data_IF_569899542165
#
_entry.id   IF_569899542165
#
_cell.length_a   1.000
_cell.length_b   1.000
_cell.length_c   1.000
_cell.angle_alpha   90.00
_cell.angle_beta   90.00
_cell.angle_gamma   90.00
#
_symmetry.space_group_name_H-M   'P 1'
#
loop_
_entity.id
_entity.type
_entity.pdbx_description
1 polymer ?
#
# COMPACT_ATOMS: atom_id res chain seq x y z
N UNK A 1 -10.74 -29.26 11.15
CA UNK A 1 -9.48 -28.79 10.86
C UNK A 1 -9.34 -27.67 10.30
N UNK A 2 -8.67 -26.28 10.55
CA UNK A 2 -8.43 -25.13 10.96
C UNK A 2 -8.79 -24.51 9.28
N UNK A 3 -9.96 -23.92 8.85
CA UNK A 3 -9.85 -23.10 7.66
C UNK A 3 -8.73 -21.21 8.05
N UNK A 4 -7.48 -21.42 6.96
CA UNK A 4 -7.07 -20.77 6.89
C UNK A 4 -7.93 -19.49 5.75
N UNK A 5 -8.28 -18.79 6.70
CA UNK A 5 -9.21 -16.95 6.54
C UNK A 5 -7.31 -16.68 6.36
N UNK A 6 -6.54 -16.81 6.16
CA UNK A 6 -5.32 -16.28 5.66
C UNK A 6 -5.21 -15.57 4.32
N UNK A 7 -5.12 -14.39 4.96
CA UNK A 7 -4.25 -13.21 3.82
C UNK A 7 -3.18 -14.06 3.47
N UNK A 8 -3.12 -14.61 2.37
CA UNK A 8 -1.82 -15.18 1.74
C UNK A 8 -1.01 -14.25 1.03
N UNK A 9 -0.15 -13.84 1.36
CA UNK A 9 0.60 -13.41 0.71
C UNK A 9 0.83 -12.91 -0.53
N UNK A 10 0.34 -11.80 -1.17
CA UNK A 10 -0.43 -11.34 -2.60
C UNK A 10 0.79 -12.21 -3.31
N UNK A 11 0.28 -13.10 -4.42
CA UNK A 11 0.84 -13.80 -5.09
C UNK A 11 1.83 -12.96 -6.10
N UNK A 12 1.93 -11.89 -6.13
CA UNK A 12 2.75 -10.59 -6.27
C UNK A 12 3.75 -10.32 -5.29
N UNK A 13 3.31 -10.42 -4.20
CA UNK A 13 4.80 -10.64 -3.44
C UNK A 13 5.93 -11.51 -3.62
N UNK A 14 5.25 -12.72 -3.46
CA UNK A 14 6.02 -13.96 -3.96
C UNK A 14 6.38 -13.79 -5.31
N UNK A 15 6.17 -13.38 -6.44
CA UNK A 15 6.60 -13.37 -7.61
C UNK A 15 7.77 -12.16 -7.81
N UNK A 16 7.74 -10.74 -7.03
CA UNK A 16 8.54 -9.93 -6.60
C UNK A 16 9.69 -10.14 -6.11
N UNK A 17 9.44 -11.28 -5.22
CA UNK A 17 10.57 -11.75 -4.46
C UNK A 17 11.39 -12.52 -5.13
N UNK A 18 10.79 -13.71 -5.66
CA UNK A 18 11.06 -14.47 -6.45
C UNK A 18 12.22 -13.82 -7.70
N UNK A 19 11.67 -12.63 -8.55
CA UNK A 19 12.68 -12.21 -9.20
C UNK A 19 13.36 -11.29 -8.73
N UNK A 20 13.45 -10.47 -7.53
CA UNK A 20 14.16 -9.61 -7.34
C UNK A 20 14.86 -9.98 -5.77
N UNK A 21 14.64 -10.56 -5.40
CA UNK A 21 15.22 -10.94 -3.94
C UNK A 21 14.62 -10.52 -2.50
N UNK A 22 15.07 -10.47 -1.50
CA UNK A 22 14.42 -9.78 -0.63
C UNK A 22 14.16 -8.45 -0.66
N UNK A 23 13.39 -8.14 -1.02
CA UNK A 23 12.35 -6.44 -0.97
C UNK A 23 12.39 -6.32 0.47
N UNK A 24 12.94 -4.62 0.82
CA UNK A 24 12.19 -3.93 1.67
C UNK A 24 11.34 -2.89 0.87
N UNK A 25 10.79 -1.91 1.78
CA UNK A 25 9.98 -0.77 0.61
C UNK A 25 10.95 0.32 0.62
N UNK A 26 12.35 0.60 1.46
CA UNK A 26 13.01 1.43 1.08
C UNK A 26 13.47 2.18 -0.24
N UNK A 27 13.72 0.88 -1.15
CA UNK A 27 13.56 1.14 -2.86
C UNK A 27 13.69 0.01 -3.95
N UNK A 28 12.60 -0.50 -4.04
CA UNK A 28 13.06 -1.11 -5.64
C UNK A 28 11.49 -0.70 -6.38
N UNK A 29 11.63 -0.13 -7.47
CA UNK A 29 10.53 0.48 -8.19
C UNK A 29 10.27 -0.87 -9.51
N UNK A 30 9.05 -1.27 -9.15
CA UNK A 30 8.06 -2.37 -10.37
C UNK A 30 7.53 -1.02 -11.08
N UNK A 31 7.57 -2.06 -12.26
CA UNK A 31 6.77 -1.30 -13.33
C UNK A 31 5.14 -1.80 -13.65
N UNK A 32 4.60 -1.07 -13.32
CA UNK A 32 2.87 -1.09 -13.50
C UNK A 32 2.72 0.15 -15.03
N UNK A 33 0.99 -0.96 -15.44
CA UNK A 33 0.30 -0.26 -16.44
C UNK A 33 -0.78 0.62 -15.70
N UNK A 34 -1.85 1.09 -16.70
CA UNK A 34 -2.42 2.02 -16.82
C UNK A 34 -3.71 1.69 -15.72
N UNK A 35 -3.95 0.10 -15.83
CA UNK A 35 -4.97 -0.28 -15.06
C UNK A 35 -4.79 -0.53 -13.53
N UNK A 36 -3.56 -0.23 -13.12
CA UNK A 36 -3.30 -0.16 -11.88
C UNK A 36 -3.39 1.16 -11.71
N UNK A 37 -2.82 1.75 -12.01
CA UNK A 37 -3.11 3.30 -11.64
C UNK A 37 -4.84 3.54 -11.65
N UNK A 38 -5.38 3.50 -12.29
CA UNK A 38 -6.81 3.78 -12.80
C UNK A 38 -7.80 3.43 -11.19
N UNK A 39 -7.20 2.27 -10.81
CA UNK A 39 -7.89 1.85 -9.72
C UNK A 39 -7.35 2.52 -8.37
N UNK A 40 -7.22 3.83 -8.37
CA UNK A 40 -6.38 4.35 -7.12
C UNK A 40 -7.27 5.17 -7.26
N UNK A 41 -7.76 6.01 -6.23
CA UNK A 41 -8.70 6.92 -5.25
C UNK A 41 -7.89 8.23 -5.21
N UNK A 42 -8.04 9.20 -5.17
CA UNK A 42 -7.87 10.59 -4.80
C UNK A 42 -6.57 10.25 -3.67
N UNK A 43 -7.18 9.92 -2.03
CA UNK A 43 -6.80 9.76 -0.82
C UNK A 43 -5.71 8.75 -1.00
N UNK A 44 -6.01 7.49 -1.91
CA UNK A 44 -4.59 6.37 -2.24
C UNK A 44 -3.23 7.36 -2.56
N UNK A 45 -3.22 8.60 -3.25
CA UNK A 45 -2.52 8.97 -4.09
C UNK A 45 -1.66 9.95 -3.28
N UNK A 46 -2.43 10.53 -2.33
CA UNK A 46 -2.07 11.49 -1.22
C UNK A 46 -1.35 10.42 -0.29
N UNK A 47 -1.54 9.21 0.32
CA UNK A 47 -1.16 8.54 1.34
C UNK A 47 0.21 7.82 0.58
N UNK A 48 -0.04 7.44 -0.78
CA UNK A 48 1.76 7.46 -1.24
C UNK A 48 2.50 8.36 -1.67
N UNK A 49 1.88 9.71 -2.26
CA UNK A 49 3.24 10.99 -1.96
C UNK A 49 3.48 11.14 -0.55
N UNK A 50 2.47 11.26 0.29
CA UNK A 50 3.38 11.24 1.92
C UNK A 50 4.45 10.18 2.16
N UNK A 51 3.70 9.01 1.95
CA UNK A 51 4.42 7.83 2.62
C UNK A 51 5.86 7.49 1.67
N UNK A 52 5.84 7.38 0.52
CA UNK A 52 7.15 7.89 -0.33
C UNK A 52 7.58 8.74 -0.92
N UNK A 53 6.73 9.60 -1.19
CA UNK A 53 7.45 11.25 -1.92
C UNK A 53 6.99 10.89 -3.71
N UNK A 54 6.32 9.82 -3.99
CA UNK A 54 5.50 9.83 -5.48
C UNK A 54 4.75 10.48 -5.76
N UNK A 55 4.81 10.87 -6.72
CA UNK A 55 3.74 11.78 -7.62
C UNK A 55 3.25 10.53 -8.63
N UNK A 56 1.56 10.45 -8.43
CA UNK A 56 1.75 9.39 -9.37
C UNK A 56 0.47 10.00 -10.17
N UNK A 57 0.74 10.28 -11.93
CA UNK A 57 -0.07 10.88 -12.41
C UNK A 57 -1.32 10.12 -12.00
N UNK A 58 -2.59 11.13 -13.27
CA UNK A 58 -3.84 10.61 -13.68
C UNK A 58 -3.71 9.57 -14.30
N UNK A 59 -3.08 9.68 -15.60
CA UNK A 59 -2.90 8.62 -16.51
C UNK A 59 -1.46 8.70 -17.39
N UNK A 60 -0.85 7.49 -18.05
CA UNK A 60 0.09 7.23 -18.31
C UNK A 60 -0.31 6.27 -19.54
N UNK A 61 0.99 6.73 -20.23
CA UNK A 61 1.15 6.02 -21.83
C UNK A 61 2.49 5.00 -21.45
N UNK A 62 2.06 3.74 -21.13
CA UNK A 62 3.15 2.55 -20.94
C UNK A 62 3.70 1.85 -19.62
N UNK A 63 4.47 2.07 -19.53
CA UNK A 63 4.71 1.27 -17.56
C UNK A 63 5.70 2.49 -17.02
N UNK A 64 5.26 2.64 -16.08
CA UNK A 64 5.87 3.62 -14.90
C UNK A 64 6.53 2.74 -13.56
N UNK A 65 7.73 3.34 -13.06
CA UNK A 65 8.05 2.84 -12.42
C UNK A 65 7.47 3.11 -10.94
N UNK A 66 7.02 2.51 -10.03
CA UNK A 66 6.64 2.77 -8.23
C UNK A 66 7.10 2.03 -7.60
N UNK A 67 6.95 2.68 -6.13
CA UNK A 67 7.67 1.67 -5.08
C UNK A 67 6.08 0.38 -4.37
N UNK A 68 7.06 -0.88 -3.51
CA UNK A 68 6.17 -1.80 -3.46
C UNK A 68 4.98 -1.42 -2.73
N UNK A 69 4.78 -0.44 -2.29
CA UNK A 69 3.74 -0.09 -1.50
C UNK A 69 2.50 0.56 -2.68
N UNK A 70 2.69 1.22 -3.04
CA UNK A 70 2.17 1.50 -4.36
C UNK A 70 1.32 0.32 -5.41
N UNK A 71 2.00 -0.60 -5.38
CA UNK A 71 2.00 -1.62 -5.45
C UNK A 71 0.63 -2.64 -4.69
N UNK A 72 1.42 -2.17 -3.48
CA UNK A 72 0.28 -3.75 -2.82
C UNK A 72 -0.84 -2.82 -2.63
N UNK A 73 -0.99 -1.53 -2.99
CA UNK A 73 -2.43 -0.63 -2.85
C UNK A 73 -3.39 -0.80 -3.82
N UNK A 74 -2.85 -0.85 -5.08
CA UNK A 74 -3.25 -1.42 -6.22
C UNK A 74 -3.91 -2.55 -6.54
N UNK A 75 -2.83 -3.54 -6.16
CA UNK A 75 -3.59 -5.00 -6.10
C UNK A 75 -4.87 -5.31 -5.21
N UNK A 76 -4.53 -5.00 -4.02
CA UNK A 76 -5.82 -4.62 -3.42
C UNK A 76 -7.05 -3.91 -3.54
N UNK A 77 -6.43 -2.38 -4.41
CA UNK A 77 -7.67 -2.37 -5.09
C UNK A 77 -8.44 -2.84 -6.22
N UNK A 78 -7.93 -3.80 -7.15
CA UNK A 78 -8.13 -4.39 -8.19
C UNK A 78 -8.96 -5.68 -7.72
N UNK A 79 -7.90 -6.47 -6.85
CA UNK A 79 -8.37 -7.94 -6.22
C UNK A 79 -8.49 -8.10 -4.76
N UNK A 80 -8.15 -7.14 -3.75
CA UNK A 80 -8.50 -7.71 -2.41
C UNK A 80 -9.37 -6.80 -1.49
N UNK A 81 -8.87 -6.26 -0.39
CA UNK A 81 -9.85 -5.94 0.64
C UNK A 81 -10.24 -4.30 0.70
N UNK A 82 -9.35 -3.40 -0.57
CA UNK A 82 -9.51 -2.03 -0.63
C UNK A 82 -10.43 -1.78 -2.22
N UNK A 83 -11.10 -3.10 -2.58
CA UNK A 83 -12.21 -3.22 -3.62
C UNK A 83 -13.20 -2.11 -3.47
N UNK A 84 -13.62 -1.80 -2.51
CA UNK A 84 -14.94 -0.75 -2.56
C UNK A 84 -14.72 0.66 -2.85
N UNK A 85 -13.39 1.14 -2.75
CA UNK A 85 -12.78 1.80 -3.15
C UNK A 85 -13.68 3.62 -1.65
N UNK A 86 -13.48 2.37 -0.60
CA UNK A 86 -12.93 3.41 0.50
C UNK A 86 -11.62 3.64 0.84
N UNK A 87 -11.43 4.69 1.85
CA UNK A 87 -10.59 4.88 2.26
C UNK A 87 -9.61 4.69 2.82
N UNK A 88 -8.44 4.43 2.96
CA UNK A 88 -7.52 3.18 3.35
C UNK A 88 -7.57 3.66 4.90
N UNK A 89 -8.06 2.31 5.23
CA UNK A 89 -7.94 2.50 7.28
C UNK A 89 -6.90 1.94 7.55
N UNK A 90 -6.55 2.90 9.00
CA UNK A 90 -4.91 2.73 9.65
C UNK A 90 -5.48 1.28 10.20
N UNK A 91 -6.14 0.35 10.52
CA UNK A 91 -6.19 -0.96 10.26
C UNK A 91 -5.41 -2.24 9.41
N UNK A 92 -5.24 -1.24 8.07
CA UNK A 92 -4.98 -2.41 6.88
C UNK A 92 -3.44 -2.26 6.89
N UNK A 93 -3.35 -0.95 7.14
CA UNK A 93 -1.31 -0.64 7.30
C UNK A 93 -0.89 -1.45 8.45
N UNK A 94 -1.36 -1.43 9.06
CA UNK A 94 -1.20 -2.12 10.36
C UNK A 94 -1.43 -3.74 10.17
N UNK A 95 -1.94 -4.05 9.51
CA UNK A 95 -2.10 -5.64 9.57
C UNK A 95 -1.46 -5.97 8.31
N UNK A 96 -1.19 -4.99 6.91
CA UNK A 96 -0.02 -5.54 6.09
C UNK A 96 1.30 -5.58 6.60
N UNK A 97 1.69 -4.36 7.69
CA UNK A 97 3.16 -4.90 8.26
C UNK A 97 3.06 -6.14 8.74
N UNK A 98 2.28 -6.34 9.75
CA UNK A 98 2.92 -7.52 10.57
C UNK A 98 2.69 -8.77 9.61
N UNK A 99 1.77 -9.05 8.34
CA UNK A 99 1.70 -10.33 7.70
C UNK A 99 3.03 -10.18 6.72
N UNK A 100 3.69 -9.11 6.78
CA UNK A 100 5.37 -9.13 6.31
C UNK A 100 6.23 -9.09 7.25
N UNK A 101 6.21 -8.99 8.19
CA UNK A 101 7.26 -8.79 9.27
C UNK A 101 7.27 -10.25 9.70
N UNK A 102 6.16 -11.75 9.56
CA UNK A 102 6.29 -13.03 9.89
C UNK A 102 6.75 -13.22 9.17
N UNK A 103 6.88 -12.93 7.41
CA UNK A 103 7.26 -13.69 6.71
C UNK A 103 8.26 -12.51 5.54
N UNK A 104 9.40 -12.83 6.30
CA UNK A 104 10.44 -11.91 6.06
C UNK A 104 11.47 -12.46 3.80
N UNK A 105 10.35 -12.49 3.06
CA UNK A 105 10.75 -12.41 1.98
C UNK A 105 10.52 -11.51 0.89
N UNK A 106 9.96 -10.13 1.93
CA UNK A 106 9.65 -9.23 1.67
C UNK A 106 8.85 -8.27 2.09
N UNK A 107 8.62 -6.79 2.33
CA UNK A 107 8.14 -5.98 3.10
C UNK A 107 7.75 -4.73 2.06
N UNK A 108 6.54 -4.63 1.83
CA UNK A 108 6.19 -3.03 1.23
C UNK A 108 6.22 -2.15 2.11
N UNK A 109 6.31 -2.12 3.20
CA UNK A 109 6.57 -1.14 4.16
C UNK A 109 7.69 -1.39 5.26
N UNK A 110 8.76 -0.64 5.16
CA UNK A 110 9.35 -0.70 6.69
C UNK A 110 9.66 0.51 7.70
N UNK A 111 9.78 -0.26 9.19
CA UNK A 111 9.02 0.29 10.20
C UNK A 111 9.32 2.43 9.72
N UNK A 112 10.48 2.75 8.92
CA UNK A 112 9.74 4.39 9.04
C UNK A 112 8.52 4.51 8.22
N UNK A 113 8.04 3.69 6.73
CA UNK A 113 7.22 3.70 6.46
C UNK A 113 5.82 3.72 6.58
N UNK A 114 5.57 2.35 7.44
CA UNK A 114 4.63 2.47 8.58
C UNK A 114 4.31 3.84 9.33
N UNK A 115 5.44 4.26 9.83
CA UNK A 115 5.25 5.08 10.37
C UNK A 115 5.18 6.80 10.39
N UNK A 116 4.75 6.96 8.85
CA UNK A 116 4.25 7.50 8.10
C UNK A 116 3.09 7.65 7.59
N UNK A 117 2.72 6.23 6.94
CA UNK A 117 1.40 6.00 7.19
C UNK A 117 0.37 6.11 7.73
N UNK A 118 0.84 5.73 9.16
CA UNK A 118 -0.10 5.75 10.31
C UNK A 118 -0.24 7.40 10.93
N UNK A 119 0.67 7.90 10.88
CA UNK A 119 0.99 9.75 11.07
C UNK A 119 -0.05 10.22 10.06
N UNK A 120 0.10 10.13 8.52
CA UNK A 120 -0.92 10.62 7.79
C UNK A 120 -2.29 9.88 7.68
N UNK A 121 -2.86 8.63 8.24
CA UNK A 121 -3.89 8.45 8.13
C UNK A 121 -4.79 8.98 9.48
N UNK A 122 -4.01 9.14 10.70
CA UNK A 122 -4.32 9.41 12.02
C UNK A 122 -4.72 10.92 11.63
N UNK A 123 -3.85 11.69 11.04
CA UNK A 123 -4.32 13.18 10.67
C UNK A 123 -5.52 13.16 9.33
N UNK A 124 -5.73 12.33 9.15
CA UNK A 124 -7.03 12.18 8.09
C UNK A 124 -8.56 11.85 9.11
N UNK A 125 -7.86 10.90 9.70
CA UNK A 125 -9.25 10.65 10.54
C UNK A 125 -9.58 11.65 11.91
N UNK A 126 -8.48 12.67 12.27
CA UNK A 126 -8.69 13.71 13.26
C UNK A 126 -9.32 15.02 12.74
N UNK A 127 -8.94 15.11 11.02
CA UNK A 127 -9.76 16.18 10.42
C UNK A 127 -10.91 16.57 10.23
N UNK A 128 -11.65 15.15 10.40
CA UNK A 128 -13.08 14.49 10.33
C UNK A 128 -13.53 14.77 11.50
N UNK A 129 -13.20 14.70 12.76
CA UNK A 129 -13.42 14.76 13.59
C UNK A 129 -13.69 16.36 14.30
N UNK A 130 -12.79 17.26 13.65
CA UNK A 130 -12.71 18.79 13.45
C UNK A 130 -12.21 18.55 14.93
N UNK A 131 -11.35 19.67 15.37
CA UNK A 131 -11.01 20.83 16.46
C UNK A 131 -12.60 20.21 17.51
N UNK A 132 -12.25 19.42 18.94
CA UNK A 132 -13.00 19.72 19.68
C UNK A 132 -13.36 20.98 19.91
N UNK A 133 -14.53 21.67 19.38
CA UNK A 133 -14.47 23.16 20.28
C UNK A 133 -15.27 22.96 21.72
N UNK A 134 -14.18 22.99 22.87
CA UNK A 134 -14.35 23.40 24.08
C UNK A 134 -13.68 24.67 24.56
#
# INVERSE_FOLDING_TARGET
MTQFDGFDLSPLVQAASTDLGTVTGETRWVRVGAAELAGLTASDRDLVAVVTGERLPGEIVGELPVSFFMLQLAVDRLVGPLRGGEDVPITYVEDVYTVYEDHPAGTPLGGDLLDLALAYLAGCELAVLGPDLS
#
